data_IF_873328862372
#
_entry.id   IF_873328862372
#
_cell.length_a   1.000
_cell.length_b   1.000
_cell.length_c   1.000
_cell.angle_alpha   90.00
_cell.angle_beta   90.00
_cell.angle_gamma   90.00
#
_symmetry.space_group_name_H-M   'P 1'
#
loop_
_entity.id
_entity.type
_entity.pdbx_description
1 polymer ?
#
# COMPACT_ATOMS: atom_id res chain seq x y z
N UNK A 1 -7.73 14.22 -20.77
CA UNK A 1 -7.90 12.81 -20.67
C UNK A 1 -7.42 12.52 -19.77
N UNK A 2 -8.13 11.49 -18.84
CA UNK A 2 -7.70 10.72 -17.06
C UNK A 2 -7.21 9.05 -18.52
N UNK A 3 -5.83 8.88 -18.52
CA UNK A 3 -5.85 7.46 -19.03
C UNK A 3 -4.90 6.54 -17.99
N UNK A 4 -5.32 5.32 -18.22
CA UNK A 4 -4.55 4.43 -17.47
C UNK A 4 -4.43 3.02 -17.84
N UNK A 5 -2.82 2.53 -17.88
CA UNK A 5 -2.09 1.73 -18.41
C UNK A 5 -1.33 0.72 -17.44
N UNK A 6 -1.36 -0.71 -17.58
CA UNK A 6 -1.19 -1.53 -16.75
C UNK A 6 0.05 -2.59 -17.97
N UNK A 7 1.27 -2.34 -17.47
CA UNK A 7 2.28 -2.69 -18.35
C UNK A 7 3.72 -3.46 -17.50
N UNK A 8 4.38 -4.96 -17.68
CA UNK A 8 5.34 -5.55 -17.19
C UNK A 8 4.76 -5.55 -15.35
N UNK A 9 3.55 -5.02 -14.55
CA UNK A 9 3.74 -5.00 -13.19
C UNK A 9 3.47 -3.84 -12.96
N UNK A 10 3.49 -2.32 -13.21
CA UNK A 10 3.58 -1.21 -13.47
C UNK A 10 2.08 -0.48 -13.78
N UNK A 11 1.20 0.27 -13.08
CA UNK A 11 0.14 0.29 -13.36
C UNK A 11 0.50 2.54 -13.41
N UNK A 12 0.18 3.02 -14.84
CA UNK A 12 0.55 4.71 -14.99
C UNK A 12 -1.28 5.11 -14.96
N UNK A 13 -1.10 6.12 -14.68
CA UNK A 13 -2.51 7.19 -14.31
C UNK A 13 -2.02 8.54 -15.05
N UNK A 14 -2.18 8.70 -15.84
CA UNK A 14 -1.90 9.63 -16.87
C UNK A 14 -2.95 10.76 -16.76
N UNK A 15 -2.03 12.18 -16.80
CA UNK A 15 -2.81 13.63 -16.66
C UNK A 15 -1.76 14.67 -17.30
N UNK A 16 -1.40 14.98 -18.66
CA UNK A 16 -0.37 15.48 -18.48
C UNK A 16 -0.54 17.24 -17.99
N UNK A 17 0.50 17.24 -17.49
CA UNK A 17 0.86 18.40 -16.93
C UNK A 17 -0.08 19.25 -15.19
N UNK A 18 -0.18 17.65 -14.89
CA UNK A 18 -1.13 17.37 -13.62
C UNK A 18 0.29 18.05 -12.51
N UNK A 19 -0.34 18.63 -11.33
CA UNK A 19 0.01 18.97 -10.32
C UNK A 19 -0.13 17.75 -9.15
N UNK A 20 0.78 17.36 -9.26
CA UNK A 20 0.31 16.17 -7.99
C UNK A 20 0.79 15.86 -6.23
N UNK A 21 0.02 15.71 -5.19
CA UNK A 21 0.33 16.01 -3.88
C UNK A 21 0.37 13.83 -3.77
N UNK A 22 1.70 13.84 -3.01
CA UNK A 22 1.89 11.98 -2.94
C UNK A 22 2.78 11.72 -1.75
N UNK A 23 1.77 10.52 -0.84
CA UNK A 23 2.44 10.43 0.38
C UNK A 23 3.48 9.19 0.20
N UNK A 24 3.72 8.42 -1.30
CA UNK A 24 4.28 7.54 -1.27
C UNK A 24 5.74 7.66 -1.17
N UNK A 25 7.12 6.87 -2.11
CA UNK A 25 8.13 7.25 -2.10
C UNK A 25 8.46 8.66 -2.42
N UNK A 26 9.38 9.38 -1.86
CA UNK A 26 9.59 10.75 -1.92
C UNK A 26 8.30 11.33 -2.24
N UNK A 27 7.58 11.61 -1.47
CA UNK A 27 6.39 12.36 -1.36
C UNK A 27 6.34 13.75 -1.33
N UNK A 28 5.31 14.19 -1.38
CA UNK A 28 5.41 15.94 -1.24
C UNK A 28 4.46 16.38 -2.60
N UNK A 29 4.58 17.45 -2.86
CA UNK A 29 3.66 18.44 -4.07
C UNK A 29 4.84 17.98 -5.55
N UNK A 30 4.36 17.56 -6.43
CA UNK A 30 5.03 18.08 -8.16
C UNK A 30 4.26 18.01 -9.30
N UNK A 31 5.14 18.40 -10.40
CA UNK A 31 4.13 18.45 -11.61
C UNK A 31 5.04 17.78 -12.55
N UNK A 32 4.01 16.68 -12.79
CA UNK A 32 4.27 15.44 -13.55
C UNK A 32 3.18 14.84 -14.59
N UNK A 33 3.30 14.57 -15.56
CA UNK A 33 2.08 13.73 -16.95
C UNK A 33 1.71 12.29 -16.04
N UNK A 34 2.16 11.58 -15.34
CA UNK A 34 1.61 10.59 -14.53
C UNK A 34 1.50 10.57 -12.99
N UNK A 35 1.03 9.32 -12.61
CA UNK A 35 1.39 8.64 -11.43
C UNK A 35 1.50 6.69 -11.31
N UNK A 36 2.58 6.63 -10.68
CA UNK A 36 2.88 5.16 -11.11
C UNK A 36 2.53 4.22 -9.55
N UNK A 37 1.61 3.13 -9.58
CA UNK A 37 1.82 2.15 -8.93
C UNK A 37 2.56 1.24 -9.23
N UNK A 38 3.53 0.31 -8.45
CA UNK A 38 4.58 -0.85 -9.04
C UNK A 38 4.61 -1.23 -8.01
N UNK A 39 4.16 -2.89 -8.47
CA UNK A 39 3.73 -4.36 -8.11
C UNK A 39 5.56 -4.47 -7.34
N UNK A 40 5.39 -5.55 -6.42
CA UNK A 40 6.71 -5.81 -5.88
C UNK A 40 6.61 -7.22 -5.34
N UNK A 41 7.51 -8.07 -5.51
CA UNK A 41 7.20 -9.29 -5.22
C UNK A 41 6.77 -9.88 -3.55
N UNK A 42 6.61 -11.18 -3.88
CA UNK A 42 6.06 -11.56 -1.96
C UNK A 42 7.62 -11.00 -0.94
N UNK A 43 9.14 -11.80 -1.56
CA UNK A 43 10.19 -11.64 -0.83
C UNK A 43 10.62 -10.58 -0.69
N UNK A 44 9.94 -8.81 -1.18
CA UNK A 44 10.99 -7.82 -1.51
C UNK A 44 10.90 -7.11 -0.30
N UNK A 45 12.25 -7.69 -0.30
CA UNK A 45 13.28 -6.66 1.12
C UNK A 45 14.40 -5.38 0.50
N UNK A 46 14.19 -4.53 -0.41
CA UNK A 46 15.18 -3.87 -0.75
C UNK A 46 14.70 -2.43 -0.53
N UNK A 47 16.13 -1.75 0.01
CA UNK A 47 16.04 -0.23 0.54
C UNK A 47 16.22 0.50 -0.35
N UNK A 48 16.70 0.22 -1.46
CA UNK A 48 17.00 1.60 -2.85
C UNK A 48 15.78 1.37 -3.25
N UNK A 49 15.05 1.66 -2.98
CA UNK A 49 13.56 2.01 -3.76
C UNK A 49 12.96 3.20 -4.29
N UNK A 50 13.88 3.95 -5.01
CA UNK A 50 13.97 4.98 -6.11
C UNK A 50 14.69 4.04 -6.91
N UNK A 51 15.70 3.65 -6.85
CA UNK A 51 16.07 2.74 -7.88
C UNK A 51 15.59 1.46 -8.39
N UNK A 52 14.65 1.10 -7.44
CA UNK A 52 13.79 -0.15 -7.65
C UNK A 52 12.35 0.23 -8.67
N UNK A 53 12.22 1.75 -8.65
CA UNK A 53 11.14 2.26 -9.17
C UNK A 53 11.30 2.74 -10.64
N UNK A 54 12.51 3.48 -10.40
CA UNK A 54 13.33 3.31 -12.05
C UNK A 54 13.25 1.96 -13.23
N UNK A 55 14.37 1.38 -12.35
CA UNK A 55 14.20 0.04 -13.29
C UNK A 55 13.07 -0.62 -13.26
N UNK A 56 12.06 -0.78 -12.63
CA UNK A 56 10.22 -1.19 -12.60
C UNK A 56 10.04 -0.07 -14.41
N UNK A 57 10.17 0.98 -14.36
CA UNK A 57 9.26 2.09 -14.84
C UNK A 57 10.22 2.01 -16.83
N UNK A 58 11.28 1.81 -16.29
CA UNK A 58 12.18 1.45 -17.64
C UNK A 58 11.48 0.06 -18.68
N UNK A 59 11.42 -1.06 -17.43
CA UNK A 59 11.11 -2.41 -17.78
C UNK A 59 9.56 -2.03 -18.31
N UNK A 60 9.25 -1.27 -17.96
CA UNK A 60 7.01 -0.85 -18.31
C UNK A 60 7.55 0.16 -19.71
N UNK A 61 8.43 0.36 -19.97
CA UNK A 61 8.79 1.68 -20.90
C UNK A 61 7.74 2.81 -21.26
N UNK A 62 7.87 2.93 -19.51
CA UNK A 62 7.46 4.64 -18.90
C UNK A 62 8.52 5.81 -18.80
N UNK A 63 8.63 6.40 -20.08
CA UNK A 63 9.76 7.65 -20.16
C UNK A 63 9.59 8.58 -19.07
N UNK A 64 8.34 8.64 -17.93
CA UNK A 64 7.54 10.15 -17.59
C UNK A 64 8.01 9.90 -16.28
N UNK A 65 8.44 10.86 -15.58
CA UNK A 65 8.61 10.79 -14.09
C UNK A 65 7.25 11.38 -13.24
N UNK A 66 7.02 10.45 -11.89
CA UNK A 66 5.70 10.78 -11.49
C UNK A 66 5.85 10.62 -9.83
N UNK A 67 5.18 10.45 -9.30
CA UNK A 67 4.80 10.02 -7.75
C UNK A 67 4.66 8.69 -8.50
N UNK A 68 5.77 7.85 -7.24
CA UNK A 68 5.73 6.44 -7.42
C UNK A 68 4.98 5.53 -6.45
N UNK A 69 4.41 4.57 -6.20
CA UNK A 69 3.83 3.62 -5.11
C UNK A 69 4.29 2.02 -5.57
N UNK A 70 4.43 1.70 -4.04
CA UNK A 70 5.07 0.32 -4.27
C UNK A 70 3.88 -0.15 -3.69
N UNK A 71 3.30 -1.82 -4.38
CA UNK A 71 2.31 -2.50 -3.84
C UNK A 71 2.82 -4.02 -4.04
N UNK A 72 2.56 -4.56 -2.71
CA UNK A 72 2.42 -6.35 -2.87
C UNK A 72 0.98 -6.27 -3.38
N UNK A 73 0.50 -5.65 -4.02
CA UNK A 73 -1.09 -6.73 -4.78
C UNK A 73 -0.72 -6.32 -6.32
N UNK A 74 -0.72 -7.77 -6.54
CA UNK A 74 -0.79 -7.89 -8.35
C UNK A 74 -1.61 -6.84 -9.10
N UNK A 75 -1.24 -6.24 -9.83
CA UNK A 75 -1.71 -4.87 -10.85
C UNK A 75 -3.14 -5.66 -11.53
N UNK A 76 -3.67 -6.77 -11.65
CA UNK A 76 -4.12 -7.52 -12.26
C UNK A 76 -5.74 -6.93 -11.30
N UNK A 77 -5.21 -6.92 -10.09
CA UNK A 77 -6.84 -6.52 -9.05
C UNK A 77 -6.44 -5.17 -9.30
N UNK A 78 -6.32 -4.04 -9.61
CA UNK A 78 -6.26 -2.78 -9.90
C UNK A 78 -7.67 -2.87 -10.25
N UNK A 79 -8.52 -1.69 -9.25
CA UNK A 79 -9.72 -1.27 -9.73
C UNK A 79 -9.96 0.30 -9.81
N UNK A 80 -11.06 0.69 -10.94
CA UNK A 80 -11.11 1.91 -10.86
C UNK A 80 -12.78 2.23 -10.99
N UNK A 81 -12.85 3.80 -10.49
CA UNK A 81 -14.02 4.25 -10.86
C UNK A 81 -13.86 5.78 -10.69
N UNK A 82 -15.18 6.18 -11.65
CA UNK A 82 -15.24 7.36 -11.80
C UNK A 82 -16.70 7.64 -11.52
N UNK A 83 -16.68 9.61 -11.34
CA UNK A 83 -17.69 10.14 -10.64
C UNK A 83 -17.98 11.69 -11.47
N UNK A 84 -18.16 12.40 -12.05
CA UNK A 84 -18.58 13.75 -12.63
C UNK A 84 -16.67 13.86 -13.07
N UNK A 85 -15.47 14.68 -12.53
CA UNK A 85 -14.60 15.23 -13.00
C UNK A 85 -13.54 14.26 -12.21
N UNK A 86 -14.03 12.88 -11.43
CA UNK A 86 -13.23 12.17 -10.50
C UNK A 86 -13.00 11.12 -10.97
N UNK A 87 -11.53 10.59 -11.16
CA UNK A 87 -11.22 9.25 -11.39
C UNK A 87 -10.70 8.75 -10.25
N UNK A 88 -10.73 7.59 -10.08
CA UNK A 88 -10.01 6.99 -8.53
C UNK A 88 -9.22 5.66 -9.49
N UNK A 89 -8.25 5.07 -8.90
CA UNK A 89 -7.64 3.73 -9.27
C UNK A 89 -7.25 2.77 -7.73
N UNK A 90 -7.86 2.16 -7.57
CA UNK A 90 -7.29 1.44 -6.17
C UNK A 90 -6.43 -0.02 -6.15
N UNK A 91 -5.84 -0.15 -5.80
CA UNK A 91 -4.91 -1.54 -5.48
C UNK A 91 -5.23 -1.72 -4.08
N UNK A 92 -5.85 -3.08 -3.52
CA UNK A 92 -5.98 -3.11 -2.06
C UNK A 92 -6.20 -4.14 -1.55
N UNK A 93 -4.95 -5.06 -0.31
CA UNK A 93 -4.26 -5.92 -0.20
C UNK A 93 -4.11 -6.01 1.65
N UNK A 94 -4.78 -6.42 2.16
CA UNK A 94 -4.74 -6.63 3.81
C UNK A 94 -4.33 -7.87 4.61
N UNK A 95 -3.35 -8.10 3.94
CA UNK A 95 -2.00 -9.34 4.82
C UNK A 95 -1.52 -8.23 5.87
N UNK A 96 -1.25 -6.93 6.42
CA UNK A 96 -0.50 -6.34 7.53
C UNK A 96 -1.49 -5.38 7.66
N UNK A 97 -2.51 -5.40 8.30
CA UNK A 97 -3.45 -4.41 8.76
C UNK A 97 -2.83 -3.81 10.07
N UNK A 98 -3.62 -2.41 10.03
CA UNK A 98 -2.58 -1.43 11.15
C UNK A 98 -3.80 -0.77 12.03
N UNK A 99 -4.40 -1.77 13.17
CA UNK A 99 -5.65 -0.98 14.02
C UNK A 99 -5.20 -0.11 15.04
N UNK A 100 -6.16 0.54 15.29
CA UNK A 100 -6.22 1.69 16.24
C UNK A 100 -7.31 1.19 17.37
N UNK A 101 -7.18 0.57 18.23
CA UNK A 101 -8.30 0.22 19.14
C UNK A 101 -8.49 1.49 20.14
N UNK A 102 -10.37 1.77 19.74
CA UNK A 102 -10.53 2.71 20.69
C UNK A 102 -11.20 2.64 21.99
N UNK A 103 -11.57 1.53 22.20
CA UNK A 103 -12.20 1.26 23.61
C UNK A 103 -10.73 0.14 24.40
N UNK A 104 -10.96 -0.29 25.70
CA UNK A 104 -10.38 -0.60 26.58
C UNK A 104 -10.47 -2.17 26.82
N UNK A 105 -10.55 -2.92 25.22
CA UNK A 105 -10.75 -4.49 25.23
C UNK A 105 -9.49 -4.78 25.46
N UNK A 106 -8.70 -4.70 26.62
CA UNK A 106 -8.25 -6.14 27.28
C UNK A 106 -8.78 -7.40 26.87
N UNK A 107 -8.91 -8.06 25.35
CA UNK A 107 -8.69 -9.26 25.53
C UNK A 107 -7.32 -9.90 26.00
N UNK A 108 -7.98 -10.62 26.87
CA UNK A 108 -6.68 -11.36 27.45
C UNK A 108 -5.73 -12.58 26.23
N UNK A 109 -5.06 -11.94 25.63
CA UNK A 109 -4.20 -13.02 25.35
C UNK A 109 -2.75 -12.59 25.10
N UNK A 110 -2.10 -13.07 26.15
CA UNK A 110 -0.58 -12.85 26.31
C UNK A 110 0.40 -12.03 25.39
N UNK A 111 0.87 -11.22 25.29
CA UNK A 111 1.86 -10.64 24.11
C UNK A 111 3.00 -11.78 24.32
N UNK A 112 3.08 -12.53 23.06
CA UNK A 112 4.52 -13.17 23.06
C UNK A 112 5.55 -12.53 23.07
N UNK A 113 6.57 -12.45 24.30
CA UNK A 113 7.83 -11.84 24.51
C UNK A 113 8.20 -11.96 23.07
N UNK A 114 8.81 -10.47 22.41
CA UNK A 114 10.23 -10.72 21.81
C UNK A 114 11.56 -11.27 22.03
N UNK A 115 11.59 -10.94 23.16
CA UNK A 115 12.89 -11.51 23.90
C UNK A 115 13.20 -12.95 24.10
N UNK A 116 12.13 -13.66 24.07
CA UNK A 116 11.97 -15.14 24.57
C UNK A 116 13.02 -15.69 24.13
N UNK A 117 14.66 -15.92 24.27
CA UNK A 117 15.71 -16.56 23.51
C UNK A 117 15.31 -18.09 24.19
N UNK A 118 14.98 -19.34 23.38
CA UNK A 118 14.80 -20.45 23.53
C UNK A 118 16.08 -20.95 24.19
N UNK A 119 15.14 -21.71 25.47
CA UNK A 119 16.17 -22.62 26.27
C UNK A 119 17.36 -23.46 25.36
N UNK A 120 18.50 -23.35 25.42
CA UNK A 120 19.36 -24.57 24.85
C UNK A 120 19.26 -25.93 25.80
N UNK A 121 18.93 -26.49 25.11
CA UNK A 121 18.55 -27.95 25.76
C UNK A 121 20.32 -28.35 26.16
N UNK A 122 21.00 -28.55 27.85
CA UNK A 122 22.10 -29.01 27.64
C UNK A 122 22.33 -30.69 28.07
N UNK A 123 22.26 -31.01 27.26
CA UNK A 123 22.35 -32.50 27.16
C UNK A 123 22.21 -33.30 25.11
N UNK A 124 23.25 -32.98 25.24
CA UNK A 124 23.59 -33.53 23.58
C UNK A 124 25.61 -33.76 23.41
N UNK A 125 25.09 -35.09 23.76
CA UNK A 125 26.78 -35.91 23.91
C UNK A 125 27.42 -35.78 22.70
N UNK A 126 28.66 -35.38 23.23
CA UNK A 126 29.90 -35.32 21.97
C UNK A 126 30.01 -36.98 21.49
N UNK A 127 30.31 -37.01 20.24
CA UNK A 127 31.49 -37.90 19.48
C UNK A 127 31.40 -37.72 17.91
N UNK A 128 32.32 -37.13 17.46
CA UNK A 128 33.29 -38.01 16.66
C UNK A 128 34.29 -37.34 15.97
N UNK A 129 35.54 -37.19 15.78
CA UNK A 129 36.15 -36.44 14.53
C UNK A 129 36.52 -37.45 13.78
N UNK A 130 36.80 -36.43 12.57
CA UNK A 130 37.40 -36.79 10.97
C UNK A 130 37.34 -36.55 9.99
N UNK A 131 38.28 -35.97 9.73
CA UNK A 131 38.48 -35.22 8.41
C UNK A 131 38.76 -36.59 7.39
N UNK A 132 38.42 -37.00 6.24
CA UNK A 132 39.43 -36.66 5.47
C UNK A 132 39.31 -35.70 3.88
N UNK A 133 40.08 -35.66 3.36
CA UNK A 133 39.76 -34.69 1.69
C UNK A 133 39.19 -35.88 0.66
N UNK A 134 38.77 -35.53 -0.05
CA UNK A 134 38.71 -35.83 -1.45
C UNK A 134 37.77 -34.98 -2.27
N UNK A 135 38.68 -34.89 -3.75
CA UNK A 135 37.97 -33.44 -4.70
C UNK A 135 37.14 -33.94 -5.29
N UNK A 136 36.81 -32.93 -6.08
CA UNK A 136 36.25 -32.43 -7.21
C UNK A 136 35.23 -33.15 -7.99
N UNK A 137 34.07 -32.12 -8.12
CA UNK A 137 33.08 -32.03 -9.15
C UNK A 137 31.83 -30.99 -9.18
N UNK A 138 31.93 -30.39 -10.07
CA UNK A 138 31.18 -29.72 -10.30
C UNK A 138 30.12 -29.87 -10.79
N UNK A 139 29.02 -29.58 -10.10
CA UNK A 139 27.36 -29.93 -10.76
C UNK A 139 26.74 -28.13 -10.18
N UNK A 140 25.72 -28.05 -11.30
CA UNK A 140 25.02 -27.27 -11.11
C UNK A 140 24.03 -26.74 -10.12
N UNK A 141 23.89 -25.51 -9.62
CA UNK A 141 22.54 -24.85 -8.60
C UNK A 141 21.39 -25.11 -9.51
N UNK A 142 20.66 -25.64 -9.49
CA UNK A 142 19.51 -26.02 -9.91
C UNK A 142 18.14 -26.58 -8.68
N UNK A 143 17.59 -25.68 -8.56
CA UNK A 143 16.30 -26.13 -7.54
C UNK A 143 16.41 -26.53 -6.01
N UNK A 144 16.53 -25.72 -5.06
CA UNK A 144 15.75 -25.90 -3.96
C UNK A 144 15.08 -24.93 -3.45
N UNK A 145 13.85 -24.72 -4.51
CA UNK A 145 12.57 -24.00 -3.69
C UNK A 145 12.84 -24.48 -2.80
N UNK A 146 12.61 -23.74 -1.43
CA UNK A 146 12.45 -24.07 0.09
C UNK A 146 11.00 -22.81 -0.58
N UNK A 147 9.97 -23.10 -0.55
CA UNK A 147 8.75 -22.47 -0.68
C UNK A 147 8.89 -21.50 1.19
N UNK A 148 9.17 -20.16 1.13
CA UNK A 148 8.35 -19.87 2.21
C UNK A 148 7.76 -19.07 1.44
N UNK A 149 6.35 -19.50 1.74
CA UNK A 149 4.72 -18.96 1.13
C UNK A 149 4.00 -18.03 2.24
N UNK A 150 5.34 -16.83 2.14
CA UNK A 150 4.71 -15.62 3.01
C UNK A 150 3.63 -14.71 2.04
N UNK A 151 2.87 -14.24 2.02
CA UNK A 151 1.68 -13.79 1.28
C UNK A 151 2.71 -12.21 0.75
N UNK A 152 2.46 -11.93 -0.03
CA UNK A 152 3.29 -10.31 -0.32
C UNK A 152 2.38 -9.39 0.53
N UNK A 153 3.04 -8.13 1.32
CA UNK A 153 3.13 -7.73 1.69
C UNK A 153 1.65 -6.69 1.27
N UNK A 154 0.79 -6.72 2.28
CA UNK A 154 -0.89 -6.08 2.31
C UNK A 154 -0.56 -4.55 1.66
N UNK A 155 -1.09 -4.02 1.04
CA UNK A 155 -1.42 -2.23 0.89
C UNK A 155 -2.68 -1.93 0.23
N UNK A 156 -3.05 -0.71 0.64
CA UNK A 156 -4.29 -0.36 -0.03
C UNK A 156 -3.89 1.14 -0.13
N UNK A 157 -3.56 0.97 -1.72
CA UNK A 157 -2.89 2.58 -2.80
C UNK A 157 -4.22 3.28 -2.90
N UNK A 158 -4.16 4.45 -3.38
CA UNK A 158 -5.24 5.29 -4.36
C UNK A 158 -4.45 6.17 -4.73
N UNK A 159 -4.76 6.26 -6.34
CA UNK A 159 -4.62 7.73 -7.08
C UNK A 159 -5.80 7.92 -7.70
N UNK A 160 -6.25 9.19 -7.25
CA UNK A 160 -7.34 9.50 -7.11
C UNK A 160 -6.48 11.42 -8.45
N UNK A 161 -7.43 11.47 -9.07
CA UNK A 161 -7.00 12.15 -10.38
C UNK A 161 -8.58 13.08 -10.24
N UNK A 162 -8.37 14.37 -10.90
CA UNK A 162 -9.59 15.55 -10.72
C UNK A 162 -9.07 16.38 -12.28
N UNK A 163 -9.96 16.62 -13.11
CA UNK A 163 -10.07 17.46 -14.36
C UNK A 163 -10.24 18.62 -13.84
N UNK A 164 -10.87 18.89 -12.34
CA UNK A 164 -10.15 20.49 -11.57
C UNK A 164 -8.97 21.16 -11.58
N UNK A 165 -9.11 22.25 -10.96
CA UNK A 165 -7.78 23.22 -10.78
C UNK A 165 -7.93 23.15 -9.16
N UNK A 166 -6.98 22.66 -8.77
CA UNK A 166 -6.64 22.71 -7.12
C UNK A 166 -6.09 23.80 -6.39
N UNK A 167 -6.88 24.45 -5.49
CA UNK A 167 -5.91 25.41 -4.84
C UNK A 167 -5.24 24.70 -3.70
N UNK A 168 -4.12 25.79 -3.60
CA UNK A 168 -2.97 24.77 -2.24
C UNK A 168 -4.03 24.14 -1.11
N UNK A 169 -4.73 24.68 -0.87
CA UNK A 169 -5.37 24.41 0.31
C UNK A 169 -7.00 23.60 0.31
N UNK A 170 -7.47 22.91 -0.89
CA UNK A 170 -8.24 22.47 -1.65
C UNK A 170 -6.86 20.92 -1.82
N UNK A 171 -6.03 20.85 -2.64
CA UNK A 171 -5.34 20.03 -2.79
C UNK A 171 -4.91 18.64 -1.98
N UNK A 172 -4.71 19.00 -0.47
CA UNK A 172 -4.53 18.43 0.51
C UNK A 172 -5.79 18.25 1.16
N UNK A 173 -6.86 18.95 1.16
CA UNK A 173 -8.23 18.44 1.60
C UNK A 173 -8.55 17.65 0.82
N UNK A 174 -8.57 17.59 -0.69
CA UNK A 174 -8.77 16.56 -1.35
C UNK A 174 -8.31 14.94 -1.07
N UNK A 175 -7.31 15.27 -0.36
CA UNK A 175 -5.86 14.00 0.11
C UNK A 175 -6.49 13.36 1.30
N UNK A 176 -7.02 14.27 2.34
CA UNK A 176 -7.36 13.97 3.65
C UNK A 176 -8.93 13.43 2.90
N UNK A 177 -9.71 13.84 2.21
CA UNK A 177 -10.86 13.18 1.89
C UNK A 177 -11.05 12.21 1.19
N UNK A 178 -10.12 11.58 0.48
CA UNK A 178 -9.86 10.04 0.12
C UNK A 178 -9.43 9.50 1.40
N UNK A 179 -8.55 9.83 1.59
CA UNK A 179 -7.49 8.63 3.26
C UNK A 179 -9.25 8.98 4.20
N UNK A 180 -10.18 9.79 4.79
CA UNK A 180 -11.20 9.17 5.31
C UNK A 180 -12.27 8.19 4.59
N UNK A 181 -11.89 8.59 3.11
CA UNK A 181 -13.46 7.40 2.10
C UNK A 181 -12.66 6.27 2.59
N UNK A 182 -11.12 6.11 2.36
CA UNK A 182 -10.80 4.83 2.65
C UNK A 182 -10.62 4.46 3.97
N UNK A 183 -10.47 4.63 5.00
CA UNK A 183 -10.56 4.45 6.37
C UNK A 183 -11.98 3.83 6.65
N UNK A 184 -12.81 4.71 5.99
CA UNK A 184 -14.59 4.40 6.58
C UNK A 184 -14.83 3.29 5.58
N UNK A 185 -14.09 2.50 4.15
CA UNK A 185 -14.48 1.54 3.87
C UNK A 185 -13.81 0.88 4.01
N UNK A 186 -12.66 0.79 4.53
CA UNK A 186 -11.67 -0.38 5.16
C UNK A 186 -12.64 -0.51 6.47
N UNK A 187 -13.14 0.01 7.31
CA UNK A 187 -13.67 -0.22 8.51
C UNK A 187 -14.72 -1.03 8.46
N UNK A 188 -15.27 -0.24 7.27
CA UNK A 188 -17.23 -0.75 7.41
C UNK A 188 -16.79 -2.41 6.55
N UNK A 189 -15.84 -2.59 5.97
CA UNK A 189 -15.12 -4.40 5.21
C UNK A 189 -14.30 -5.18 5.96
N UNK A 190 -13.60 -4.55 7.15
CA UNK A 190 -12.47 -5.49 7.58
C UNK A 190 -12.68 -4.88 8.97
N UNK A 191 -12.87 -4.39 9.64
CA UNK A 191 -12.60 -3.76 11.16
C UNK A 191 -10.95 -3.26 11.72
N UNK A 192 -10.79 -2.55 10.32
CA UNK A 192 -9.61 -2.17 10.42
C UNK A 192 -9.33 -0.79 9.25
N UNK A 193 -8.53 0.62 9.95
CA UNK A 193 -8.26 1.54 9.06
C UNK A 193 -7.21 1.70 7.44
N UNK A 194 -6.69 1.18 7.54
CA UNK A 194 -5.47 0.77 6.71
C UNK A 194 -4.45 -0.62 6.87
N UNK A 195 -3.24 -0.78 5.84
CA UNK A 195 -2.57 -1.39 5.95
C UNK A 195 -1.24 -0.54 6.76
N UNK A 196 0.18 -1.13 7.57
CA UNK A 196 1.21 -0.01 7.54
C UNK A 196 2.09 0.39 5.89
N UNK A 197 1.38 0.06 4.74
CA UNK A 197 2.28 0.41 3.89
C UNK A 197 1.31 1.44 2.96
N UNK A 198 0.01 1.94 3.43
CA UNK A 198 -0.69 2.27 2.48
C UNK A 198 0.14 3.85 1.96
N UNK A 199 -0.50 3.79 0.33
CA UNK A 199 0.10 5.62 -0.18
C UNK A 199 -0.96 6.33 -0.77
N UNK A 200 -1.32 7.22 -1.28
CA UNK A 200 -2.18 8.08 -1.96
C UNK A 200 -1.30 9.08 -2.62
N UNK A 201 -1.54 9.13 -3.92
CA UNK A 201 -1.29 10.68 -4.42
C UNK A 201 -3.39 10.79 -5.27
N UNK A 202 -2.96 12.67 -4.94
CA UNK A 202 -4.18 13.36 -5.69
C UNK A 202 -3.60 14.10 -6.28
N UNK A 203 -4.07 13.95 -8.04
CA UNK A 203 -3.25 14.66 -9.46
C UNK A 203 -4.76 15.70 -9.60
N UNK A 204 -4.23 16.81 -9.74
CA UNK A 204 -5.31 18.23 -10.31
C UNK A 204 -5.20 18.39 -11.52
N UNK A 205 -5.53 19.12 -12.74
CA UNK A 205 -5.47 19.77 -13.49
C UNK A 205 -5.22 21.10 -13.32
N UNK A 206 -3.93 22.12 -13.59
CA UNK A 206 -3.81 23.39 -12.83
C UNK A 206 -4.14 24.69 -13.65
N UNK A 207 -4.61 23.94 -15.07
CA UNK A 207 -5.63 24.56 -16.08
C UNK A 207 -7.29 24.53 -16.48
N UNK A 208 -7.45 23.64 -15.46
CA UNK A 208 -8.56 22.95 -15.29
C UNK A 208 -9.86 24.10 -14.40
N UNK A 209 -10.67 23.56 -14.14
CA UNK A 209 -12.05 24.83 -13.50
C UNK A 209 -11.72 25.08 -12.24
N UNK A 210 -11.33 26.46 -11.35
CA UNK A 210 -10.97 26.82 -10.32
C UNK A 210 -11.46 25.97 -9.42
N UNK A 211 -11.33 25.32 -8.12
CA UNK A 211 -12.22 24.73 -7.32
C UNK A 211 -10.95 24.88 -5.76
N UNK A 212 -11.70 25.31 -4.67
CA UNK A 212 -11.27 26.09 -3.43
C UNK A 212 -11.42 24.85 -2.71
N UNK A 213 -12.93 24.39 -2.45
CA UNK A 213 -13.09 22.89 -1.53
C UNK A 213 -13.04 21.65 -1.86
N UNK A 214 -12.72 20.94 -1.37
CA UNK A 214 -12.50 19.90 -1.80
C UNK A 214 -13.26 18.61 -0.68
N UNK A 215 -13.90 19.28 0.64
CA UNK A 215 -13.77 18.83 1.93
C UNK A 215 -15.31 17.65 0.92
N UNK A 216 -15.79 16.60 2.50
CA UNK A 216 -17.06 15.83 1.89
C UNK A 216 -18.09 16.70 1.68
N UNK A 217 -18.53 17.69 2.17
CA UNK A 217 -19.74 18.07 1.49
C UNK A 217 -19.86 19.12 0.06
N UNK A 218 -18.55 18.96 -0.77
CA UNK A 218 -18.48 19.37 -1.73
C UNK A 218 -19.04 18.61 -2.68
N UNK A 219 -19.32 19.00 -4.35
CA UNK A 219 -19.66 18.12 -5.40
C UNK A 219 -18.43 17.09 -5.63
N UNK A 220 -16.76 17.71 -5.70
CA UNK A 220 -16.05 17.08 -5.81
C UNK A 220 -15.91 16.26 -4.76
N UNK A 221 -15.86 16.15 -3.19
CA UNK A 221 -15.49 15.38 -2.20
C UNK A 221 -16.53 14.03 -2.23
N UNK A 222 -17.56 14.37 -2.39
CA UNK A 222 -18.51 13.57 -2.84
C UNK A 222 -18.22 12.57 -4.02
N UNK A 223 -18.05 13.04 -4.77
CA UNK A 223 -17.62 12.02 -6.25
C UNK A 223 -16.63 11.12 -5.81
N UNK A 224 -15.20 12.12 -4.69
CA UNK A 224 -13.76 11.30 -4.45
C UNK A 224 -14.58 10.11 -3.37
N UNK A 225 -14.84 10.42 -2.31
CA UNK A 225 -15.40 9.41 -1.19
C UNK A 225 -16.52 8.49 -2.19
N UNK A 226 -17.02 8.65 -3.00
CA UNK A 226 -17.72 7.23 -3.81
C UNK A 226 -16.85 6.37 -4.57
N UNK A 227 -15.93 7.11 -5.63
CA UNK A 227 -14.91 6.62 -6.07
C UNK A 227 -14.13 5.92 -5.28
N UNK A 228 -14.11 6.25 -4.31
CA UNK A 228 -12.81 5.74 -3.30
C UNK A 228 -13.48 4.57 -3.10
N UNK A 229 -14.61 4.67 -2.30
CA UNK A 229 -15.49 3.46 -1.49
C UNK A 229 -16.03 2.17 -3.06
N UNK A 230 -15.93 2.50 -4.10
CA UNK A 230 -16.55 1.39 -5.25
C UNK A 230 -15.02 0.79 -5.85
N UNK A 231 -13.80 1.86 -5.71
CA UNK A 231 -12.56 0.92 -6.19
C UNK A 231 -12.06 0.24 -5.23
N UNK A 232 -12.18 0.52 -3.96
CA UNK A 232 -11.43 -0.45 -2.97
C UNK A 232 -12.26 -1.45 -2.76
N UNK A 233 -13.74 -1.60 -2.92
CA UNK A 233 -14.38 -2.36 -2.49
C UNK A 233 -14.03 -3.67 -4.29
N UNK A 234 -14.07 -3.11 -4.88
CA UNK A 234 -14.01 -3.97 -6.21
C UNK A 234 -12.67 -4.82 -6.33
N UNK A 235 -11.74 -3.79 -5.78
CA UNK A 235 -10.53 -4.46 -5.94
C UNK A 235 -9.94 -5.35 -4.54
N UNK A 236 -10.45 -5.30 -3.72
CA UNK A 236 -10.92 -6.22 -2.44
C UNK A 236 -11.64 -7.30 -2.90
N UNK A 237 -13.01 -7.50 -3.67
CA UNK A 237 -13.37 -8.62 -4.24
C UNK A 237 -12.79 -9.22 -5.09
N UNK A 238 -11.87 -8.30 -6.08
CA UNK A 238 -11.22 -8.89 -7.16
C UNK A 238 -9.62 -10.06 -6.57
N UNK A 239 -9.34 -9.60 -5.45
CA UNK A 239 -8.00 -9.92 -4.73
C UNK A 239 -8.44 -11.41 -3.68
N UNK A 240 -9.55 -11.37 -3.24
CA UNK A 240 -9.95 -11.88 -2.64
C UNK A 240 -11.05 -13.27 -2.79
N UNK A 241 -11.12 -12.98 -4.23
CA UNK A 241 -11.98 -13.68 -4.89
C UNK A 241 -11.93 -15.20 -4.72
N UNK A 242 -11.27 -15.93 -4.81
CA UNK A 242 -10.65 -17.69 -4.24
C UNK A 242 -9.91 -17.14 -3.28
N UNK A 243 -9.69 -16.57 -2.51
CA UNK A 243 -8.64 -16.61 -1.28
C UNK A 243 -9.63 -16.01 0.29
N UNK A 244 -9.45 -16.79 1.44
CA UNK A 244 -9.58 -15.79 2.63
C UNK A 244 -9.03 -14.72 2.40
N UNK A 245 -10.27 -13.45 3.30
CA UNK A 245 -9.41 -12.91 4.14
C UNK A 245 -9.31 -12.31 5.42
N UNK A 246 -8.40 -12.12 5.34
CA UNK A 246 -8.09 -11.47 7.09
C UNK A 246 -9.04 -10.97 8.04
N UNK A 247 -9.45 -11.61 8.87
CA UNK A 247 -10.55 -11.18 9.65
C UNK A 247 -10.13 -10.34 10.88
N UNK A 248 -9.06 -10.37 11.67
CA UNK A 248 -7.85 -10.14 12.93
C UNK A 248 -6.73 -9.54 12.56
N UNK A 249 -5.90 -8.66 13.24
CA UNK A 249 -4.47 -7.99 12.91
C UNK A 249 -3.71 -9.33 13.71
N UNK A 250 -4.35 -10.25 14.38
CA UNK A 250 -3.72 -11.24 15.41
C UNK A 250 -3.65 -12.52 14.48
N UNK A 251 -4.28 -12.31 13.20
CA UNK A 251 -4.18 -13.37 12.09
C UNK A 251 -3.44 -13.13 11.07
N UNK A 252 -2.93 -11.73 11.29
CA UNK A 252 -1.82 -11.58 10.22
C UNK A 252 -0.63 -11.10 10.99
N UNK A 253 0.40 -11.83 9.91
CA UNK A 253 1.71 -12.02 10.30
C UNK A 253 2.51 -11.18 10.74
N UNK A 254 2.20 -9.90 9.90
CA UNK A 254 2.65 -8.51 10.00
C UNK A 254 1.82 -7.61 10.68
N UNK A 255 1.03 -7.65 11.04
CA UNK A 255 0.19 -6.81 11.77
C UNK A 255 0.50 -6.05 12.58
N UNK A 256 -0.07 -4.28 12.73
CA UNK A 256 0.42 -3.24 13.76
C UNK A 256 -0.58 -3.03 14.27
N UNK A 257 -0.44 -2.64 15.46
CA UNK A 257 -1.77 -2.18 16.28
C UNK A 257 -1.05 -1.30 17.77
N UNK A 258 -1.29 0.04 17.63
CA UNK A 258 -0.95 0.94 18.27
C UNK A 258 -1.35 1.18 19.27
N UNK A 259 -0.86 1.14 20.29
CA UNK A 259 -1.37 0.95 22.07
C UNK A 259 -0.56 1.97 23.37
N UNK A 260 -0.45 2.88 22.35
CA UNK A 260 1.07 3.61 22.94
C UNK A 260 0.11 4.54 24.19
N UNK A 261 0.68 5.34 25.10
CA UNK A 261 0.00 5.47 26.06
C UNK A 261 -0.01 7.19 25.65
N UNK A 262 -1.06 8.14 25.67
CA UNK A 262 -0.96 9.36 25.02
C UNK A 262 -1.80 10.80 26.67
N UNK A 263 -0.69 11.91 26.86
CA UNK A 263 -1.14 12.60 27.66
C UNK A 263 -2.12 13.80 27.17
N UNK A 264 -3.32 13.57 27.29
CA UNK A 264 -4.17 14.97 26.99
C UNK A 264 -3.99 16.18 27.41
N UNK A 265 -3.93 17.17 26.90
CA UNK A 265 -3.90 18.40 27.60
C UNK A 265 -4.55 19.19 26.95
N UNK A 266 -4.90 20.29 27.57
CA UNK A 266 -5.91 21.97 27.40
C UNK A 266 -4.74 23.06 26.62
N UNK A 267 -5.17 23.06 25.48
CA UNK A 267 -4.32 24.27 24.90
C UNK A 267 -4.55 25.42 25.06
N UNK A 268 -3.25 26.19 25.75
CA UNK A 268 -3.54 27.32 26.36
C UNK A 268 -3.17 28.58 25.19
#
# INVERSE_FOLDING_TARGET
MIEHTVEAGVLRVGRAGARWLSTGVRGGIRVADAAYNVSVPADFDRSDLERYAAERLDRAGFDGRGPVFLTGVDLAHARGARSGPVTVVATAGLSNPAALPLDGEATDAGDPDPDARNPVDPDGDARNSGHPDVEGGALDPEDADSDHDAAPPGTVNLVVVTDRALDDGALPSLLATAVEAKTATLLGTAGFTGTTSDAVAVGCDPEGEPTRFAGSATTLGKATRACVRDAVRASLRSRYADRDRPTAVADAEYGTVTREPSTVFVPR
#
